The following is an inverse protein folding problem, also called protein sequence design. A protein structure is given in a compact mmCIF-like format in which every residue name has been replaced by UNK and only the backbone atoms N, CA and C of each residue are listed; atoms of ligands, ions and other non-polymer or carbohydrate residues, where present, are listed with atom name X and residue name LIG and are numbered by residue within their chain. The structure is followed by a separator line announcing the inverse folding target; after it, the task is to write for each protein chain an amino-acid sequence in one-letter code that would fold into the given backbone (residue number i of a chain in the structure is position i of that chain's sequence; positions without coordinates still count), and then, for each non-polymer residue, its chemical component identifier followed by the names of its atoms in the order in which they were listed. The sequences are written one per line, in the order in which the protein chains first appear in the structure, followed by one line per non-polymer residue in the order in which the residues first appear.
data_IF_347216850494
#
_entry.id   IF_347216850494
#
_cell.length_a   1.000
_cell.length_b   1.000
_cell.length_c   1.000
_cell.angle_alpha   90.00
_cell.angle_beta   90.00
_cell.angle_gamma   90.00
#
_symmetry.space_group_name_H-M   'P 1'
#
loop_
_entity.id
_entity.type
_entity.pdbx_description
1 polymer ?
#
# COMPACT_ATOMS: atom_id res chain seq x y z
N UNK A 1 29.74 -15.59 24.38
CA UNK A 1 31.30 -16.18 24.52
C UNK A 1 32.47 -16.78 23.90
N UNK A 2 33.31 -16.20 22.86
CA UNK A 2 34.71 -16.76 22.30
C UNK A 2 34.74 -15.32 22.13
N UNK A 3 35.69 -14.44 23.12
CA UNK A 3 36.99 -13.40 23.00
C UNK A 3 37.88 -13.89 22.88
N UNK A 4 38.77 -13.40 21.68
CA UNK A 4 40.57 -13.60 21.75
C UNK A 4 40.37 -12.45 20.73
N UNK A 5 40.97 -11.37 21.22
CA UNK A 5 41.53 -9.83 21.18
C UNK A 5 42.84 -10.23 21.52
N UNK A 6 43.67 -10.63 20.16
CA UNK A 6 45.42 -11.03 20.32
C UNK A 6 45.48 -9.41 19.63
N UNK A 7 45.85 -8.19 20.72
CA UNK A 7 47.16 -7.14 20.71
C UNK A 7 48.15 -8.18 20.95
N UNK A 8 49.19 -8.03 19.95
CA UNK A 8 50.83 -8.23 19.96
C UNK A 8 51.38 -6.96 19.07
N UNK A 9 52.07 -6.19 20.11
CA UNK A 9 52.90 -5.13 19.67
C UNK A 9 54.48 -5.57 19.19
N UNK A 10 54.56 -4.92 18.05
CA UNK A 10 55.76 -4.86 17.65
C UNK A 10 57.39 -5.64 16.95
N UNK A 11 57.52 -5.47 15.83
CA UNK A 11 58.17 -6.48 15.04
C UNK A 11 58.79 -6.37 13.91
N UNK A 12 59.73 -6.01 13.22
CA UNK A 12 60.10 -5.17 12.20
C UNK A 12 60.38 -6.71 10.90
N UNK A 13 59.21 -6.92 10.49
CA UNK A 13 59.06 -8.15 9.33
C UNK A 13 59.31 -7.60 7.62
N UNK A 14 60.12 -7.95 7.44
CA UNK A 14 60.08 -7.58 5.81
C UNK A 14 58.96 -7.68 5.18
N UNK A 15 58.50 -6.76 4.44
CA UNK A 15 57.03 -6.80 3.77
C UNK A 15 57.09 -8.04 2.62
N UNK A 16 56.39 -8.88 2.98
CA UNK A 16 56.13 -9.89 1.98
C UNK A 16 55.10 -9.17 1.03
N UNK A 17 55.44 -9.68 -0.34
CA UNK A 17 54.61 -8.98 -1.38
C UNK A 17 53.04 -9.08 -0.90
N UNK A 18 52.25 -8.19 -1.04
CA UNK A 18 51.14 -8.20 -1.08
C UNK A 18 50.25 -9.01 -2.19
N UNK A 19 50.00 -10.53 -1.54
CA UNK A 19 48.97 -11.27 -2.25
C UNK A 19 47.93 -10.56 -2.59
N UNK A 20 47.80 -10.19 -4.38
CA UNK A 20 46.84 -9.81 -5.08
C UNK A 20 45.48 -10.03 -4.21
N UNK A 21 44.63 -9.68 -4.10
CA UNK A 21 42.98 -9.78 -3.61
C UNK A 21 42.34 -10.51 -4.60
N UNK A 22 42.16 -11.69 -4.71
CA UNK A 22 41.65 -12.91 -5.23
C UNK A 22 40.51 -11.87 -5.78
N UNK A 23 39.90 -11.52 -7.08
CA UNK A 23 38.46 -10.31 -7.22
C UNK A 23 37.54 -11.90 -6.64
N UNK A 24 36.87 -11.67 -5.91
CA UNK A 24 35.74 -12.99 -5.41
C UNK A 24 34.71 -12.72 -6.90
N UNK A 25 34.28 -13.98 -7.24
CA UNK A 25 33.40 -13.68 -8.87
C UNK A 25 32.31 -12.72 -8.65
N UNK A 26 32.61 -11.96 -9.36
CA UNK A 26 31.17 -11.56 -8.99
C UNK A 26 29.59 -11.82 -9.26
N UNK A 27 28.92 -11.93 -8.47
CA UNK A 27 27.34 -12.62 -8.44
C UNK A 27 26.60 -12.62 -8.91
N UNK A 28 26.49 -13.86 -10.10
CA UNK A 28 25.60 -13.12 -11.32
C UNK A 28 24.41 -12.92 -10.87
N UNK A 29 24.03 -11.99 -11.70
CA UNK A 29 22.09 -11.68 -11.14
C UNK A 29 21.55 -12.57 -11.27
N UNK A 30 20.34 -12.70 -10.38
CA UNK A 30 18.94 -13.49 -10.52
C UNK A 30 18.36 -13.42 -11.88
N UNK A 31 18.14 -12.32 -12.27
CA UNK A 31 17.64 -11.81 -13.49
C UNK A 31 18.67 -12.88 -14.85
N UNK A 32 19.81 -13.17 -15.04
CA UNK A 32 20.64 -13.87 -15.14
C UNK A 32 20.50 -15.48 -15.10
N UNK A 33 20.28 -15.62 -14.17
CA UNK A 33 20.60 -16.89 -13.36
C UNK A 33 18.39 -17.72 -13.49
N UNK A 34 17.57 -17.45 -13.36
CA UNK A 34 16.50 -17.65 -14.05
C UNK A 34 15.65 -16.83 -15.02
N UNK A 35 14.28 -17.99 -15.81
CA UNK A 35 14.00 -17.26 -16.62
C UNK A 35 12.76 -16.61 -15.74
N UNK A 36 12.56 -15.55 -16.87
CA UNK A 36 11.16 -14.39 -16.43
C UNK A 36 10.05 -14.63 -15.65
N UNK A 37 9.47 -16.14 -16.80
CA UNK A 37 8.15 -16.41 -16.03
C UNK A 37 8.91 -17.62 -14.69
N UNK A 38 9.92 -17.66 -14.08
CA UNK A 38 9.98 -18.27 -12.61
C UNK A 38 9.95 -16.91 -11.86
N UNK A 39 10.68 -15.70 -12.18
CA UNK A 39 10.57 -14.58 -11.67
C UNK A 39 9.65 -13.85 -11.32
N UNK A 40 8.26 -13.73 -12.38
CA UNK A 40 6.94 -13.23 -12.29
C UNK A 40 6.59 -14.38 -11.10
N UNK A 41 6.59 -15.72 -10.96
CA UNK A 41 5.72 -16.79 -10.44
C UNK A 41 6.59 -16.83 -9.00
N UNK A 42 7.54 -16.10 -8.89
CA UNK A 42 8.50 -16.19 -7.52
C UNK A 42 8.18 -14.34 -6.79
N UNK A 43 7.68 -13.21 -7.61
CA UNK A 43 7.24 -12.21 -7.13
C UNK A 43 8.77 -11.57 -7.12
N UNK A 44 10.03 -11.67 -7.76
CA UNK A 44 11.31 -11.09 -8.13
C UNK A 44 11.42 -10.49 -9.08
N UNK A 45 10.40 -9.73 -9.87
CA UNK A 45 10.43 -8.50 -11.15
C UNK A 45 10.80 -7.18 -10.21
N UNK A 46 11.59 -6.40 -11.09
CA UNK A 46 11.99 -5.40 -10.31
C UNK A 46 10.31 -4.46 -10.06
N UNK A 47 9.50 -4.95 -10.74
CA UNK A 47 8.12 -4.16 -10.35
C UNK A 47 7.54 -4.58 -8.53
N UNK A 48 7.71 -5.85 -8.09
CA UNK A 48 7.43 -6.45 -6.86
C UNK A 48 8.69 -6.19 -5.99
N UNK A 49 9.70 -5.85 -6.55
CA UNK A 49 11.14 -4.72 -5.53
C UNK A 49 10.46 -3.29 -5.19
N UNK A 50 9.84 -3.13 -6.69
CA UNK A 50 9.36 -1.60 -5.94
C UNK A 50 8.43 -1.39 -5.19
N UNK A 51 7.31 -2.82 -5.08
CA UNK A 51 5.96 -2.51 -4.07
C UNK A 51 6.21 -2.81 -3.30
N UNK A 52 7.28 -3.48 -2.73
CA UNK A 52 8.38 -3.86 -1.56
C UNK A 52 8.91 -2.88 -0.62
N UNK A 53 9.47 -2.20 -1.47
CA UNK A 53 10.21 -1.17 -0.94
C UNK A 53 9.39 -0.01 -0.75
N UNK A 54 7.89 0.30 -1.49
CA UNK A 54 7.15 1.30 -1.44
C UNK A 54 6.53 1.55 -0.09
N UNK A 55 6.50 2.79 0.66
CA UNK A 55 5.56 2.22 1.66
C UNK A 55 4.19 2.79 1.73
N UNK A 56 3.66 1.77 0.61
CA UNK A 56 1.86 1.93 0.41
C UNK A 56 1.59 0.71 0.52
N UNK A 57 0.08 0.53 0.79
CA UNK A 57 -0.35 -0.71 0.94
C UNK A 57 -0.23 -1.37 -0.68
N UNK A 58 0.25 -2.88 -0.60
CA UNK A 58 -0.20 -3.39 -1.58
C UNK A 58 -1.26 -3.67 -2.85
N UNK A 59 -2.38 -3.58 -2.49
CA UNK A 59 -3.84 -3.61 -2.67
C UNK A 59 -4.37 -2.21 -3.51
N UNK A 60 -2.97 -0.86 -3.08
CA UNK A 60 -3.46 0.60 -3.09
C UNK A 60 -2.60 0.49 -4.82
N UNK A 61 -0.84 -0.20 -4.59
CA UNK A 61 -0.38 -0.63 -5.74
C UNK A 61 -0.80 -1.31 -6.87
N UNK A 62 -1.34 -2.64 -6.80
CA UNK A 62 -1.87 -3.68 -7.89
C UNK A 62 -2.80 -3.24 -7.88
N UNK A 63 -3.42 -1.62 -8.52
CA UNK A 63 -5.02 -1.67 -8.73
C UNK A 63 -4.52 -1.14 -10.13
N UNK A 64 -5.89 -1.64 -11.49
CA UNK A 64 -6.32 -1.59 -12.35
C UNK A 64 -6.05 -0.17 -12.88
N UNK A 65 -7.01 0.74 -11.69
CA UNK A 65 -7.25 1.81 -11.47
C UNK A 65 -6.49 2.73 -10.65
N UNK A 66 -5.31 3.52 -10.88
CA UNK A 66 -4.25 4.04 -9.82
C UNK A 66 -5.13 5.07 -8.57
N UNK A 67 -4.47 4.78 -8.10
CA UNK A 67 -4.99 6.19 -7.06
C UNK A 67 -4.07 7.27 -6.66
N UNK A 68 -4.74 8.47 -6.98
CA UNK A 68 -4.15 9.68 -7.59
C UNK A 68 -4.83 10.49 -6.20
N UNK A 69 -3.29 11.04 -5.66
CA UNK A 69 -3.97 11.94 -4.81
C UNK A 69 -4.60 13.32 -4.98
N UNK A 70 -5.25 14.29 -4.27
CA UNK A 70 -6.18 15.19 -4.79
C UNK A 70 -5.81 16.03 -4.51
N UNK A 71 -5.29 17.42 -4.65
CA UNK A 71 -4.81 18.76 -4.26
C UNK A 71 -5.90 19.33 -3.20
N UNK A 72 -5.04 19.94 -2.39
CA UNK A 72 -6.38 20.40 -1.24
C UNK A 72 -7.46 21.56 -1.54
N UNK A 73 -6.75 22.23 -2.58
CA UNK A 73 -7.61 23.22 -3.46
C UNK A 73 -8.17 23.29 -4.60
N UNK A 74 -8.66 21.63 -4.91
CA UNK A 74 -9.58 20.99 -5.75
C UNK A 74 -10.70 20.23 -5.14
N UNK A 75 -11.97 20.79 -5.90
CA UNK A 75 -13.36 20.18 -5.74
C UNK A 75 -13.81 18.86 -6.14
N UNK A 76 -12.98 18.07 -6.50
CA UNK A 76 -12.42 16.58 -6.82
C UNK A 76 -13.21 15.47 -6.04
N UNK A 77 -12.73 16.19 -4.31
CA UNK A 77 -13.32 15.00 -3.75
C UNK A 77 -14.91 15.20 -2.91
N UNK A 78 -15.07 16.57 -2.96
CA UNK A 78 -16.41 16.82 -2.88
C UNK A 78 -17.44 16.85 -4.53
N UNK A 79 -17.04 16.94 -5.48
CA UNK A 79 -17.87 16.21 -6.09
C UNK A 79 -18.25 14.77 -6.37
N UNK A 80 -16.75 13.75 -6.34
CA UNK A 80 -16.98 12.61 -6.17
C UNK A 80 -17.63 12.19 -4.76
N UNK A 81 -17.84 12.43 -3.36
CA UNK A 81 -18.28 12.61 -2.64
C UNK A 81 -20.29 12.40 -2.80
N UNK A 82 -20.20 13.51 -3.64
CA UNK A 82 -21.68 13.47 -3.54
C UNK A 82 -22.43 12.44 -4.94
N UNK A 83 -21.42 11.87 -6.10
CA UNK A 83 -21.68 11.53 -6.79
C UNK A 83 -21.37 9.55 -6.48
N UNK A 84 -21.20 9.55 -5.49
CA UNK A 84 -21.08 8.38 -4.29
C UNK A 84 -22.66 8.03 -3.64
N UNK A 85 -22.60 9.33 -3.11
CA UNK A 85 -23.97 9.38 -2.34
C UNK A 85 -25.00 9.00 -3.36
N UNK A 86 -25.20 9.69 -4.11
CA UNK A 86 -26.12 9.33 -5.24
C UNK A 86 -25.99 7.95 -5.47
N UNK A 87 -25.08 7.52 -5.84
CA UNK A 87 -25.21 6.09 -6.46
C UNK A 87 -25.39 4.99 -5.23
N UNK A 88 -24.53 4.95 -3.95
CA UNK A 88 -24.45 3.90 -2.71
C UNK A 88 -26.09 4.31 -1.82
N UNK A 89 -26.81 5.80 -1.94
CA UNK A 89 -27.96 5.72 -0.93
C UNK A 89 -29.27 6.17 -1.38
N UNK A 90 -28.92 6.95 -2.78
CA UNK A 90 -30.26 7.20 -3.21
C UNK A 90 -30.77 6.42 -4.49
N UNK A 91 -30.09 5.56 -5.34
CA UNK A 91 -30.28 4.46 -6.11
C UNK A 91 -31.14 3.59 -5.36
N UNK A 92 -32.25 2.90 -6.18
CA UNK A 92 -32.90 1.28 -5.42
C UNK A 92 -31.31 0.32 -6.00
N UNK A 93 -31.11 -0.44 -4.96
CA UNK A 93 -30.62 -1.82 -4.92
C UNK A 93 -31.20 -2.81 -5.86
N UNK A 94 -30.17 -3.24 -6.52
CA UNK A 94 -30.53 -4.20 -7.41
C UNK A 94 -31.78 -5.69 -6.12
N UNK A 95 -31.06 -5.81 -5.02
CA UNK A 95 -32.03 -6.66 -3.86
C UNK A 95 -32.91 -5.79 -3.40
N UNK A 96 -33.82 -6.73 -3.30
CA UNK A 96 -34.70 -5.84 -2.11
C UNK A 96 -34.61 -6.04 -0.71
N UNK A 97 -33.58 -5.79 -0.26
CA UNK A 97 -33.16 -6.38 1.45
C UNK A 97 -34.05 -5.91 2.40
N UNK A 98 -34.82 -4.87 2.26
CA UNK A 98 -35.67 -4.24 3.05
C UNK A 98 -37.27 -4.22 2.91
N UNK A 99 -37.28 -5.61 1.94
CA UNK A 99 -38.68 -5.32 1.35
C UNK A 99 -39.91 -6.13 2.75
N UNK A 100 -39.44 -6.22 4.14
CA UNK A 100 -39.81 -6.89 5.03
C UNK A 100 -40.28 -5.44 6.31
N UNK A 101 -39.61 -4.91 5.61
CA UNK A 101 -39.28 -3.40 7.14
C UNK A 101 -40.73 -2.55 6.54
N UNK A 102 -41.16 -2.32 7.81
CA UNK A 102 -42.15 -1.41 7.65
C UNK A 102 -41.43 -0.02 7.23
N UNK A 103 -42.40 0.82 6.75
CA UNK A 103 -42.14 2.43 5.55
C UNK A 103 -41.45 2.94 6.43
N UNK A 104 -41.65 3.12 7.61
CA UNK A 104 -40.79 3.90 9.17
C UNK A 104 -39.24 3.29 9.05
N UNK A 105 -39.41 2.03 9.53
CA UNK A 105 -37.80 1.42 9.65
C UNK A 105 -37.02 1.88 8.33
N UNK A 106 -37.72 1.86 7.10
CA UNK A 106 -37.10 2.23 5.91
C UNK A 106 -36.40 3.95 6.02
N UNK A 107 -37.55 4.49 6.49
CA UNK A 107 -37.03 5.81 6.59
C UNK A 107 -35.90 6.31 7.13
N UNK A 108 -35.95 5.02 8.80
CA UNK A 108 -34.86 5.36 9.24
C UNK A 108 -33.38 4.87 8.93
N UNK A 109 -33.28 4.01 8.24
CA UNK A 109 -32.46 3.71 7.56
C UNK A 109 -32.10 4.89 6.23
N UNK A 110 -32.71 5.43 5.79
CA UNK A 110 -32.23 6.10 4.79
C UNK A 110 -31.38 7.10 5.68
N UNK A 111 -29.77 6.92 5.34
CA UNK A 111 -28.62 8.08 5.43
C UNK A 111 -28.87 9.31 4.65
N UNK A 112 -28.99 10.64 5.38
CA UNK A 112 -29.41 11.62 4.71
C UNK A 112 -27.86 12.38 4.04
N UNK A 113 -28.19 13.89 3.81
CA UNK A 113 -27.10 14.39 3.14
C UNK A 113 -25.97 14.91 3.90
N UNK A 114 -26.06 14.55 5.14
CA UNK A 114 -24.73 14.62 6.14
C UNK A 114 -23.44 13.69 5.90
N UNK A 115 -24.32 12.54 5.41
CA UNK A 115 -23.06 11.55 4.72
C UNK A 115 -21.97 11.78 3.96
N UNK A 116 -22.47 12.90 3.05
CA UNK A 116 -21.66 13.42 1.72
C UNK A 116 -20.59 13.65 2.63
N UNK A 117 -20.05 14.33 3.90
CA UNK A 117 -19.12 15.11 4.41
C UNK A 117 -18.02 13.98 5.18
N UNK A 118 -18.77 12.13 5.54
CA UNK A 118 -18.30 11.23 6.20
C UNK A 118 -17.54 10.78 4.43
N UNK A 119 -18.53 10.65 3.56
CA UNK A 119 -17.83 10.00 2.65
C UNK A 119 -15.97 10.64 2.04
N UNK A 120 -16.62 11.80 1.80
CA UNK A 120 -15.41 13.05 1.84
C UNK A 120 -14.36 12.82 2.39
N UNK A 121 -14.42 12.70 4.17
CA UNK A 121 -13.37 12.41 4.61
C UNK A 121 -12.53 10.87 4.45
N UNK A 122 -13.59 9.68 4.11
CA UNK A 122 -13.02 8.39 3.69
C UNK A 122 -12.26 8.71 2.38
N UNK A 123 -12.87 9.19 1.49
CA UNK A 123 -11.76 9.87 -0.08
C UNK A 123 -10.44 9.75 0.32
N UNK A 124 -10.62 11.09 1.29
CA UNK A 124 -9.00 11.72 1.58
C UNK A 124 -8.45 10.91 2.35
N UNK A 125 -8.82 9.86 3.69
CA UNK A 125 -7.99 8.58 3.88
C UNK A 125 -7.36 8.24 2.79
N UNK A 126 -7.72 7.51 2.19
CA UNK A 126 -7.78 6.77 0.86
C UNK A 126 -6.74 7.48 0.21
N UNK A 127 -6.93 8.59 -0.30
CA UNK A 127 -6.46 8.98 -1.63
C UNK A 127 -4.97 9.96 -1.43
N UNK A 128 -5.24 10.77 -0.05
CA UNK A 128 -3.89 11.34 0.53
C UNK A 128 -3.47 10.67 1.29
N UNK A 129 -3.78 9.82 1.90
CA UNK A 129 -3.26 9.47 3.59
C UNK A 129 -3.14 7.83 3.35
N UNK A 130 -3.44 7.35 1.95
CA UNK A 130 -3.33 6.02 1.56
C UNK A 130 -3.41 4.93 2.78
N UNK A 131 -4.84 5.37 3.78
CA UNK A 131 -5.19 4.17 4.19
C UNK A 131 -6.24 3.31 3.49
N UNK A 132 -6.32 1.84 4.35
CA UNK A 132 -6.85 0.84 3.70
C UNK A 132 -8.56 1.00 4.33
N UNK A 133 -9.03 0.39 4.04
CA UNK A 133 -11.04 0.34 4.17
C UNK A 133 -10.96 -0.43 5.79
N UNK A 134 -9.97 -1.19 6.11
CA UNK A 134 -10.12 -1.76 7.35
C UNK A 134 -9.70 -1.33 8.27
N UNK A 135 -8.53 -0.36 8.10
CA UNK A 135 -7.53 0.97 8.67
C UNK A 135 -9.12 1.83 9.28
N UNK A 136 -9.73 2.57 8.25
CA UNK A 136 -10.29 3.57 8.71
C UNK A 136 -11.53 2.67 9.10
N UNK A 137 -12.30 1.64 9.40
CA UNK A 137 -13.07 0.91 9.94
C UNK A 137 -13.28 0.91 11.26
N UNK A 138 -11.66 0.71 11.57
CA UNK A 138 -11.44 0.38 12.71
C UNK A 138 -10.97 1.79 13.94
N UNK A 139 -10.29 2.56 13.10
CA UNK A 139 -9.85 3.13 13.76
C UNK A 139 -10.02 4.93 13.40
N UNK A 140 -10.52 4.85 12.90
CA UNK A 140 -11.47 6.24 12.17
C UNK A 140 -13.16 6.27 11.99
N UNK A 141 -13.63 5.66 12.21
CA UNK A 141 -14.78 5.55 12.71
C UNK A 141 -16.30 6.70 12.55
N UNK A 142 -15.36 7.96 13.44
CA UNK A 142 -15.56 9.02 14.13
C UNK A 142 -15.62 9.86 13.13
N UNK A 143 -15.22 9.65 11.84
CA UNK A 143 -15.35 10.49 10.97
C UNK A 143 -15.87 10.78 9.46
#
# INVERSE_FOLDING_TARGET
EEDEYEEDEDGERRRRPKKAAKKKPTKKSIFEVYEPSELKRGFFTDLDNEIRNTDIPERMQIRDVPITAVPDDSTELDDEAEWIYKQAFCKPTISNMDAHLTPEAREKLKKGPQTIGKIRKALDFMRNQQLEVPFIAFYRKEY
#
